data_IF_693836215777
#
_entry.id   IF_693836215777
#
_cell.length_a   1.000
_cell.length_b   1.000
_cell.length_c   1.000
_cell.angle_alpha   90.00
_cell.angle_beta   90.00
_cell.angle_gamma   90.00
#
_symmetry.space_group_name_H-M   'P 1'
#
loop_
_entity.id
_entity.type
_entity.pdbx_description
1 polymer ?
#
# COMPACT_ATOMS: atom_id res chain seq x y z
N UNK A 1 -17.18 6.62 8.10
CA UNK A 1 -16.40 7.87 8.19
C UNK A 1 -16.05 8.60 6.84
N UNK A 2 -16.39 9.74 6.39
CA UNK A 2 -16.13 10.56 5.08
C UNK A 2 -14.83 10.96 4.99
N UNK A 3 -14.60 10.80 4.07
CA UNK A 3 -12.83 11.02 3.18
C UNK A 3 -13.07 12.54 2.53
N UNK A 4 -12.46 13.39 2.28
CA UNK A 4 -12.33 14.34 1.68
C UNK A 4 -10.78 14.53 1.45
N UNK A 5 -10.80 14.96 -0.12
CA UNK A 5 -9.22 15.26 -0.68
C UNK A 5 -9.37 16.64 -0.60
N UNK A 6 -8.23 17.27 -0.12
CA UNK A 6 -8.13 18.66 -0.04
C UNK A 6 -6.65 18.94 -1.03
N UNK A 7 -6.65 19.30 -2.51
CA UNK A 7 -5.33 19.69 -2.89
C UNK A 7 -4.73 21.13 -1.97
N UNK A 8 -3.66 20.93 -1.54
CA UNK A 8 -3.40 22.46 -1.01
C UNK A 8 -2.47 23.18 -1.82
N UNK A 9 -1.78 22.43 -2.81
CA UNK A 9 -0.55 22.58 -3.97
C UNK A 9 -0.62 21.38 -4.77
N UNK A 10 -0.25 21.22 -5.87
CA UNK A 10 -0.24 20.31 -7.04
C UNK A 10 0.38 19.12 -6.32
N UNK A 11 1.84 19.37 -5.41
CA UNK A 11 2.48 18.21 -5.35
C UNK A 11 1.81 17.70 -3.49
N UNK A 12 0.74 18.24 -2.84
CA UNK A 12 0.22 17.62 -1.48
C UNK A 12 -0.99 17.77 -1.44
N UNK A 13 -1.27 16.65 -0.84
CA UNK A 13 -2.94 16.09 -0.89
C UNK A 13 -3.04 16.10 0.38
N UNK A 14 -3.72 16.82 1.44
CA UNK A 14 -5.05 16.42 2.51
C UNK A 14 -5.67 15.28 2.24
N UNK A 15 -5.41 14.39 3.51
CA UNK A 15 -6.81 13.45 3.61
C UNK A 15 -7.54 14.02 4.84
N UNK A 16 -8.79 14.62 4.24
CA UNK A 16 -9.74 14.49 5.71
C UNK A 16 -10.29 13.58 6.24
N UNK A 17 -9.98 13.11 7.51
CA UNK A 17 -10.89 12.42 8.33
C UNK A 17 -11.94 13.07 9.00
N UNK A 18 -12.99 12.53 8.51
CA UNK A 18 -14.29 13.33 9.38
C UNK A 18 -14.73 12.38 10.41
N UNK A 19 -14.07 12.62 11.75
CA UNK A 19 -15.06 12.00 12.93
C UNK A 19 -15.93 12.73 13.44
N UNK A 20 -16.92 11.67 14.02
CA UNK A 20 -18.28 12.34 14.45
C UNK A 20 -17.76 12.84 16.20
N UNK A 21 -17.76 14.16 15.84
CA UNK A 21 -17.49 14.83 17.37
C UNK A 21 -18.50 15.04 18.33
N UNK A 22 -18.37 14.01 19.13
CA UNK A 22 -19.19 14.05 20.32
C UNK A 22 -18.26 14.75 22.11
N UNK A 23 -17.91 15.40 22.14
CA UNK A 23 -16.59 15.93 23.20
C UNK A 23 -16.32 16.96 23.07
N UNK A 24 -15.91 18.07 24.08
CA UNK A 24 -15.66 19.39 24.37
C UNK A 24 -14.27 19.10 24.89
N UNK A 25 -13.64 18.46 24.23
CA UNK A 25 -12.28 18.16 23.73
C UNK A 25 -11.44 18.93 22.32
N UNK A 26 -10.25 20.04 22.84
CA UNK A 26 -9.97 20.91 21.67
C UNK A 26 -9.55 20.16 20.43
N UNK A 27 -9.93 20.08 18.87
CA UNK A 27 -9.49 19.24 17.65
C UNK A 27 -8.45 18.87 17.78
N UNK A 28 -8.32 17.31 17.76
CA UNK A 28 -7.11 16.83 17.13
C UNK A 28 -7.09 16.98 15.63
N UNK A 29 -5.89 17.30 14.91
CA UNK A 29 -5.62 17.14 13.77
C UNK A 29 -6.66 16.26 12.98
N UNK A 30 -7.33 16.22 12.50
CA UNK A 30 -8.53 15.55 11.82
C UNK A 30 -7.82 15.23 9.98
N UNK A 31 -6.56 15.38 9.97
CA UNK A 31 -6.24 15.15 8.74
C UNK A 31 -4.93 14.74 8.55
N UNK A 32 -4.71 13.44 7.53
CA UNK A 32 -2.95 13.40 7.18
C UNK A 32 -3.00 14.05 5.59
N UNK A 33 -1.70 14.85 6.26
CA UNK A 33 -1.13 15.67 5.07
C UNK A 33 0.02 14.50 4.19
N UNK A 34 -0.29 14.41 3.02
CA UNK A 34 0.41 13.27 2.09
C UNK A 34 1.18 13.97 0.65
N UNK A 35 2.34 13.94 0.37
CA UNK A 35 3.03 14.64 -0.23
C UNK A 35 3.55 13.65 -1.72
N UNK A 36 3.79 14.34 -2.63
CA UNK A 36 3.80 13.87 -3.61
C UNK A 36 5.68 13.78 -4.19
N UNK A 37 6.51 12.23 -3.69
CA UNK A 37 7.77 12.22 -3.73
C UNK A 37 7.88 12.39 -5.62
N UNK A 38 8.67 13.58 -5.73
CA UNK A 38 9.05 13.43 -7.12
C UNK A 38 9.94 14.64 -7.32
N UNK A 39 11.19 14.53 -8.36
CA UNK A 39 12.31 15.46 -8.69
C UNK A 39 12.38 16.75 -7.72
N UNK A 40 11.44 17.20 -7.39
CA UNK A 40 11.07 18.52 -6.84
C UNK A 40 11.00 18.57 -5.23
N UNK A 41 10.90 17.38 -4.69
CA UNK A 41 10.46 16.81 -3.14
C UNK A 41 11.54 15.68 -2.92
N UNK A 42 12.02 15.41 -3.76
CA UNK A 42 12.88 14.24 -3.13
C UNK A 42 14.59 14.54 -2.53
N UNK A 43 14.91 15.21 -2.83
CA UNK A 43 15.98 15.99 -2.08
C UNK A 43 15.19 16.52 -0.39
N UNK A 44 14.02 17.30 -0.33
CA UNK A 44 13.96 17.08 0.97
C UNK A 44 12.94 16.27 1.78
N UNK A 45 12.67 15.45 1.17
CA UNK A 45 11.83 14.04 1.58
C UNK A 45 12.53 12.69 1.77
N UNK A 46 13.65 12.49 1.22
CA UNK A 46 14.36 11.62 1.08
C UNK A 46 16.12 12.08 1.55
N UNK A 47 16.29 12.38 0.54
CA UNK A 47 17.97 12.43 0.52
C UNK A 47 18.73 13.40 1.77
N UNK A 48 18.26 14.33 1.91
CA UNK A 48 18.21 15.34 3.38
C UNK A 48 17.52 15.60 4.44
N UNK A 49 16.73 14.05 4.55
CA UNK A 49 15.65 14.20 5.70
C UNK A 49 16.46 14.12 6.75
N UNK A 50 16.04 14.72 8.05
CA UNK A 50 16.55 15.24 8.91
C UNK A 50 16.93 13.82 9.71
N UNK A 51 18.05 13.54 10.20
CA UNK A 51 18.37 12.21 10.94
C UNK A 51 17.59 12.03 12.15
N UNK A 52 16.87 10.76 11.76
CA UNK A 52 15.96 9.96 12.56
C UNK A 52 14.42 9.68 12.61
N UNK A 53 14.28 10.89 11.09
CA UNK A 53 13.48 11.19 10.52
C UNK A 53 12.90 10.20 9.33
N UNK A 54 11.78 9.02 9.09
CA UNK A 54 11.50 8.29 7.86
C UNK A 54 10.08 8.82 7.35
N UNK A 55 10.51 8.66 6.21
CA UNK A 55 9.26 8.83 4.92
C UNK A 55 8.58 7.66 4.62
N UNK A 56 7.04 7.59 5.17
CA UNK A 56 6.77 6.60 4.70
C UNK A 56 5.56 6.63 3.55
N UNK A 57 5.96 6.13 2.51
CA UNK A 57 5.92 6.40 1.04
C UNK A 57 4.57 5.20 0.24
N UNK A 58 3.42 5.99 0.11
CA UNK A 58 2.84 4.58 -0.88
C UNK A 58 3.27 4.26 -1.77
N UNK A 59 3.07 3.77 -2.88
CA UNK A 59 2.74 3.35 -4.49
C UNK A 59 1.61 3.37 -4.68
N UNK A 60 1.40 4.07 -5.73
CA UNK A 60 0.13 4.15 -6.15
C UNK A 60 -0.02 4.06 -7.85
N UNK A 61 -1.33 4.24 -8.43
CA UNK A 61 -1.45 4.53 -9.82
C UNK A 61 -2.23 5.60 -10.16
N UNK A 62 -2.14 6.41 -10.73
CA UNK A 62 -3.12 7.65 -11.11
C UNK A 62 -4.65 6.68 -11.10
N UNK A 63 -4.99 5.65 -11.47
CA UNK A 63 -6.09 5.08 -11.13
C UNK A 63 -6.81 4.28 -10.21
N UNK A 64 -5.40 4.16 -9.16
CA UNK A 64 -6.02 3.78 -7.66
C UNK A 64 -5.77 4.92 -6.81
N UNK A 65 -5.37 6.27 -7.49
CA UNK A 65 -4.89 7.74 -5.83
C UNK A 65 -5.74 7.61 -5.18
N UNK A 66 -7.16 7.65 -5.61
CA UNK A 66 -8.40 8.40 -4.10
C UNK A 66 -8.26 7.05 -3.33
N UNK A 67 -8.67 6.30 -3.93
CA UNK A 67 -9.06 4.77 -2.85
C UNK A 67 -7.65 4.81 -2.20
N UNK A 68 -6.42 4.32 -2.42
CA UNK A 68 -5.61 4.30 -1.61
C UNK A 68 -5.17 5.44 -0.57
N UNK A 69 -4.98 6.27 -1.40
CA UNK A 69 -4.25 7.41 -0.24
C UNK A 69 -6.18 7.89 1.15
N UNK A 70 -7.21 7.63 0.10
CA UNK A 70 -8.16 7.05 1.46
C UNK A 70 -7.88 6.13 2.71
N UNK A 71 -7.28 4.58 2.22
CA UNK A 71 -7.38 3.84 2.91
C UNK A 71 -5.77 4.17 3.51
N UNK A 72 -4.92 4.57 2.94
CA UNK A 72 -3.87 4.96 3.86
C UNK A 72 -3.92 5.91 5.13
N UNK A 73 -4.57 6.84 4.40
CA UNK A 73 -4.64 7.73 5.30
C UNK A 73 -5.33 7.24 6.91
N UNK A 74 -6.38 6.41 6.65
CA UNK A 74 -6.92 5.55 8.12
C UNK A 74 -6.00 5.19 8.63
N UNK A 75 -5.54 4.27 7.83
CA UNK A 75 -3.85 2.96 8.42
C UNK A 75 -3.10 3.84 9.17
N UNK A 76 -2.53 4.82 8.91
CA UNK A 76 -1.18 5.62 9.20
C UNK A 76 -2.31 6.46 10.33
N UNK A 77 -3.39 7.40 10.47
CA UNK A 77 -3.98 8.09 11.47
C UNK A 77 -3.22 8.26 12.62
N UNK A 78 -3.56 7.29 13.50
CA UNK A 78 -3.22 6.58 14.94
C UNK A 78 -1.39 7.21 14.67
N UNK A 79 -0.58 7.20 14.55
CA UNK A 79 0.84 7.11 13.84
C UNK A 79 1.66 8.82 13.65
N UNK A 80 0.22 9.80 13.03
CA UNK A 80 0.52 10.98 12.58
C UNK A 80 1.03 12.05 13.86
N UNK A 81 0.91 11.33 15.19
CA UNK A 81 1.35 12.49 15.95
C UNK A 81 2.71 12.43 16.29
N UNK A 82 3.52 11.29 15.43
CA UNK A 82 4.88 11.40 15.66
C UNK A 82 5.42 12.84 14.98
N UNK A 83 6.41 13.72 14.95
CA UNK A 83 7.55 14.32 14.29
C UNK A 83 8.29 13.88 13.71
N UNK A 84 8.54 12.69 13.99
CA UNK A 84 9.50 11.93 12.99
C UNK A 84 9.32 11.19 12.07
N UNK A 85 7.72 11.07 11.43
CA UNK A 85 7.20 10.28 10.53
C UNK A 85 6.56 11.35 9.33
N UNK A 86 7.19 10.92 8.38
CA UNK A 86 6.41 11.94 7.06
C UNK A 86 5.90 11.02 6.35
N UNK A 87 4.81 11.60 5.32
CA UNK A 87 4.30 10.59 4.48
C UNK A 87 3.80 11.17 2.95
N UNK A 88 3.81 9.98 2.03
CA UNK A 88 4.49 10.60 1.14
C UNK A 88 3.30 9.62 -0.15
N UNK A 89 3.34 9.68 -1.48
CA UNK A 89 2.66 8.86 -1.98
C UNK A 89 4.03 9.15 -3.71
N UNK A 90 4.29 7.70 -4.09
CA UNK A 90 4.99 7.77 -5.17
C UNK A 90 4.09 6.76 -6.72
N UNK A 91 3.97 8.02 -7.33
CA UNK A 91 3.13 7.81 -9.21
C UNK A 91 4.04 6.57 -9.79
N UNK A 92 3.28 5.14 -9.98
CA UNK A 92 4.28 4.13 -10.36
C UNK A 92 3.78 4.16 -12.05
N UNK A 93 3.23 4.89 -12.55
CA UNK A 93 2.96 5.77 -13.79
C UNK A 93 3.70 6.68 -14.05
N UNK A 94 4.44 7.16 -13.68
CA UNK A 94 5.34 8.12 -13.32
C UNK A 94 6.74 7.66 -13.28
N UNK A 95 6.89 7.09 -12.20
CA UNK A 95 8.64 6.85 -11.13
C UNK A 95 8.77 5.29 -10.99
N UNK A 96 8.34 4.79 -12.33
CA UNK A 96 8.58 3.10 -12.37
C UNK A 96 10.08 2.59 -11.87
N UNK A 97 10.74 3.57 -13.07
CA UNK A 97 12.20 3.04 -12.79
C UNK A 97 13.07 3.27 -11.64
N UNK A 98 12.80 4.71 -11.24
CA UNK A 98 12.93 4.76 -9.62
C UNK A 98 12.66 3.61 -8.32
N UNK A 99 11.23 2.98 -8.54
CA UNK A 99 11.22 2.16 -7.90
C UNK A 99 11.80 0.42 -7.99
N UNK A 100 11.56 0.41 -9.66
CA UNK A 100 12.48 -0.75 -9.48
C UNK A 100 13.85 -0.74 -9.42
N UNK A 101 14.52 -0.10 -9.34
CA UNK A 101 15.94 0.66 -8.91
C UNK A 101 16.18 0.30 -7.28
N UNK A 102 14.97 1.04 -6.29
CA UNK A 102 15.30 0.68 -4.94
C UNK A 102 15.04 -0.75 -4.90
N UNK A 103 14.01 -1.33 -5.68
CA UNK A 103 14.21 -2.76 -5.47
C UNK A 103 15.16 -3.77 -5.21
N UNK A 104 15.61 -3.69 -6.41
CA UNK A 104 16.47 -4.32 -6.53
C UNK A 104 17.56 -4.85 -5.24
N UNK A 105 17.29 -3.75 -4.53
CA UNK A 105 18.40 -3.78 -3.28
C UNK A 105 17.84 -5.43 -1.85
N UNK A 106 16.05 -5.17 -2.62
CA UNK A 106 15.47 -6.23 -1.80
C UNK A 106 15.69 -7.56 -2.71
N UNK A 107 16.39 -7.96 -3.45
CA UNK A 107 15.78 -8.92 -4.27
C UNK A 107 17.35 -9.87 -3.60
N UNK A 108 17.86 -9.10 -2.79
CA UNK A 108 18.99 -9.97 -2.58
C UNK A 108 18.51 -10.83 -1.41
N UNK A 109 17.39 -10.82 -1.24
CA UNK A 109 17.01 -11.60 0.32
C UNK A 109 15.82 -12.60 -0.18
N UNK A 110 15.33 -12.59 -1.23
CA UNK A 110 14.36 -12.92 -2.38
C UNK A 110 14.69 -14.44 -2.94
N UNK A 111 16.00 -14.73 -3.11
CA UNK A 111 16.06 -15.91 -4.19
C UNK A 111 16.18 -17.39 -3.35
N UNK A 112 15.05 -17.82 -2.33
CA UNK A 112 14.20 -18.95 -2.90
C UNK A 112 13.49 -18.95 -3.12
N UNK A 113 12.34 -18.28 -3.52
CA UNK A 113 10.89 -18.66 -4.01
C UNK A 113 10.43 -17.86 -4.73
N UNK A 114 11.21 -18.37 -6.47
CA UNK A 114 9.80 -17.71 -7.47
C UNK A 114 10.83 -18.80 -8.35
N UNK A 115 10.19 -20.07 -9.05
CA UNK A 115 10.74 -21.15 -10.33
C UNK A 115 10.87 -20.52 -11.24
N UNK A 116 11.18 -20.55 -12.25
CA UNK A 116 11.72 -19.84 -13.69
C UNK A 116 10.73 -19.85 -14.86
N UNK A 117 9.43 -19.35 -14.37
CA UNK A 117 8.51 -19.00 -15.95
C UNK A 117 7.84 -17.91 -15.49
N UNK A 118 8.40 -16.48 -15.84
CA UNK A 118 7.29 -15.60 -16.40
C UNK A 118 8.43 -14.53 -16.12
N UNK A 119 9.14 -14.24 -17.56
CA UNK A 119 9.82 -13.16 -17.82
C UNK A 119 9.14 -11.63 -18.65
N UNK A 120 8.41 -11.77 -18.25
CA UNK A 120 7.39 -10.69 -19.21
C UNK A 120 6.76 -9.98 -18.31
N UNK A 121 6.01 -10.50 -16.84
CA UNK A 121 5.37 -9.95 -16.22
C UNK A 121 5.96 -8.71 -15.10
N UNK A 122 6.14 -7.23 -15.54
CA UNK A 122 6.42 -6.40 -15.36
C UNK A 122 5.54 -6.28 -13.90
N UNK A 123 6.31 -5.72 -12.41
CA UNK A 123 5.42 -6.21 -11.22
C UNK A 123 4.63 -4.69 -10.71
N UNK A 124 3.71 -5.23 -10.35
CA UNK A 124 2.73 -4.81 -9.90
C UNK A 124 3.08 -4.16 -8.42
N UNK A 125 3.42 -2.95 -8.37
CA UNK A 125 3.83 -1.96 -6.78
C UNK A 125 2.69 -1.44 -6.41
N UNK A 126 1.30 -1.17 -7.24
CA UNK A 126 0.47 -0.64 -6.40
C UNK A 126 -0.05 -1.38 -5.18
N UNK A 127 0.07 -0.05 -4.45
CA UNK A 127 -0.59 -0.81 -2.59
C UNK A 127 1.06 -1.17 -1.83
N UNK A 128 2.07 -1.05 -2.35
CA UNK A 128 3.61 -1.60 -1.74
C UNK A 128 3.72 0.09 -0.90
N UNK A 129 4.70 -0.28 0.52
CA UNK A 129 4.28 0.53 1.50
C UNK A 129 6.42 1.06 1.89
N UNK A 130 6.87 1.55 1.30
CA UNK A 130 8.16 2.04 1.92
C UNK A 130 8.36 2.61 2.82
N UNK A 131 8.88 2.21 3.83
CA UNK A 131 9.61 3.01 5.20
C UNK A 131 11.04 3.67 4.35
N UNK A 132 11.33 4.60 4.33
CA UNK A 132 12.73 4.97 3.73
C UNK A 132 13.39 5.98 4.93
N UNK A 133 14.29 5.86 5.32
CA UNK A 133 15.27 6.29 6.27
C UNK A 133 16.15 7.02 4.85
N UNK A 134 16.69 8.45 4.46
CA UNK A 134 17.60 8.94 3.76
C UNK A 134 18.98 9.10 4.90
N UNK A 135 18.70 9.12 5.91
CA UNK A 135 20.20 8.91 6.57
C UNK A 135 20.83 7.80 6.93
N UNK A 136 20.33 6.84 7.25
CA UNK A 136 20.60 5.44 7.50
C UNK A 136 21.04 4.61 6.46
N UNK A 137 20.37 5.05 5.48
CA UNK A 137 20.60 4.78 4.09
C UNK A 137 20.16 2.94 3.41
N UNK A 138 18.72 3.04 4.27
CA UNK A 138 17.80 1.68 4.27
C UNK A 138 16.17 1.95 4.13
N UNK A 139 15.78 0.88 3.32
CA UNK A 139 14.11 0.93 3.33
C UNK A 139 13.77 -0.10 4.25
N UNK A 140 12.03 -0.34 4.77
CA UNK A 140 11.46 -1.08 4.94
C UNK A 140 10.57 -1.29 4.37
N UNK A 141 9.86 -2.44 3.47
CA UNK A 141 9.12 -3.04 2.91
C UNK A 141 7.98 -3.66 3.35
N UNK A 142 7.12 -2.56 2.49
CA UNK A 142 5.69 -3.65 2.91
C UNK A 142 4.75 -4.03 1.49
N UNK A 143 4.56 -5.42 1.19
CA UNK A 143 3.77 -6.03 0.55
C UNK A 143 2.27 -6.22 0.87
N UNK A 144 1.45 -5.91 0.02
CA UNK A 144 0.06 -6.43 -0.25
C UNK A 144 0.14 -7.86 -0.44
N UNK A 145 -0.62 -8.34 0.68
CA UNK A 145 -1.21 -9.67 0.72
C UNK A 145 -2.71 -9.91 0.82
N UNK A 146 -2.53 -10.38 -0.95
CA UNK A 146 -3.85 -10.50 -1.25
C UNK A 146 -4.00 -11.76 -0.98
N UNK A 147 -5.45 -11.88 0.07
CA UNK A 147 -6.17 -12.63 0.75
C UNK A 147 -7.17 -12.97 -0.24
N UNK A 148 -7.27 -13.63 -1.45
CA UNK A 148 -8.00 -13.14 -2.02
C UNK A 148 -8.32 -14.69 -3.31
N UNK A 149 -7.39 -15.44 -3.63
CA UNK A 149 -7.92 -17.01 -4.15
C UNK A 149 -7.67 -18.26 -3.50
N UNK A 150 -7.53 -18.20 -2.26
CA UNK A 150 -7.94 -19.57 -1.71
C UNK A 150 -9.05 -19.82 -1.41
N UNK A 151 -10.10 -19.80 -2.12
CA UNK A 151 -11.29 -20.29 -2.36
C UNK A 151 -11.48 -21.24 -3.11
N UNK A 152 -10.33 -21.73 -4.15
CA UNK A 152 -9.96 -22.08 -5.36
C UNK A 152 -8.59 -22.95 -5.60
N UNK A 153 -9.66 -24.39 -4.89
CA UNK A 153 -9.16 -25.88 -5.23
C UNK A 153 -8.02 -26.67 -4.77
N UNK A 154 -7.74 -27.26 -3.32
CA UNK A 154 -7.34 -28.31 -3.76
C UNK A 154 -8.41 -29.49 -2.78
N UNK A 155 -9.20 -29.82 -3.56
CA UNK A 155 -9.83 -30.79 -3.70
C UNK A 155 -9.53 -31.75 -4.27
N UNK A 156 -8.46 -32.93 -3.54
CA UNK A 156 -7.89 -34.35 -3.92
C UNK A 156 -7.14 -34.76 -2.97
N UNK A 157 -7.41 -35.75 -2.16
CA UNK A 157 -7.97 -37.18 -2.07
C UNK A 157 -8.72 -37.28 -0.65
N UNK A 158 -9.17 -38.40 -0.26
CA UNK A 158 -9.30 -39.33 -0.28
C UNK A 158 -10.72 -40.00 0.61
N UNK A 159 -11.97 -41.16 -0.23
CA UNK A 159 -12.05 -42.12 0.15
C UNK A 159 -13.19 -42.25 1.58
N UNK A 160 -14.45 -42.53 1.12
CA UNK A 160 -15.44 -42.85 1.98
C UNK A 160 -16.97 -42.89 1.42
N UNK A 161 -16.78 -44.57 1.01
CA UNK A 161 -18.25 -45.02 0.48
C UNK A 161 -19.40 -44.93 1.55
N UNK A 162 -20.98 -44.83 0.87
CA UNK A 162 -22.15 -44.96 2.41
C UNK A 162 -22.94 -44.31 1.10
N UNK A 163 -24.06 -45.05 0.47
CA UNK A 163 -25.00 -44.53 0.17
C UNK A 163 -26.31 -43.97 0.90
N UNK A 164 -27.50 -43.32 0.13
CA UNK A 164 -28.51 -42.95 1.05
C UNK A 164 -29.36 -41.88 -0.13
N UNK A 165 -30.27 -42.15 -0.72
CA UNK A 165 -31.28 -41.56 -1.52
C UNK A 165 -32.10 -40.19 -0.41
N UNK A 166 -32.26 -39.33 -0.78
CA UNK A 166 -33.78 -38.42 -0.91
C UNK A 166 -33.35 -37.28 -1.67
N UNK A 167 -34.04 -37.59 -2.90
CA UNK A 167 -34.86 -36.11 -3.46
C UNK A 167 -35.63 -35.18 -2.32
N UNK A 168 -35.25 -33.63 -2.51
CA UNK A 168 -36.43 -32.48 -2.13
C UNK A 168 -35.86 -31.59 -3.04
N UNK A 169 -36.87 -30.84 -4.49
CA UNK A 169 -37.10 -30.33 -5.10
C UNK A 169 -36.86 -28.30 -3.95
N UNK A 170 -36.52 -27.77 -4.13
CA UNK A 170 -36.78 -26.32 -3.68
C UNK A 170 -35.86 -25.66 -4.44
N UNK A 171 -37.21 -25.17 -5.66
CA UNK A 171 -37.08 -24.03 -6.39
C UNK A 171 -36.49 -23.01 -5.66
N UNK A 172 -35.72 -22.29 -6.40
CA UNK A 172 -35.62 -20.85 -5.92
C UNK A 172 -34.34 -20.66 -6.96
N UNK A 173 -35.16 -19.60 -7.88
CA UNK A 173 -34.59 -18.99 -9.24
C UNK A 173 -34.00 -17.68 -8.14
N UNK A 174 -32.34 -17.88 -7.84
CA UNK A 174 -31.73 -16.64 -7.06
C UNK A 174 -31.12 -16.04 -8.60
N UNK A 175 -32.09 -14.95 -8.94
CA UNK A 175 -31.51 -13.94 -9.73
C UNK A 175 -30.49 -13.72 -9.59
N UNK A 176 -29.69 -13.78 -11.02
CA UNK A 176 -28.30 -13.43 -10.72
C UNK A 176 -28.09 -11.60 -10.03
N UNK A 177 -28.13 -11.34 -9.46
CA UNK A 177 -27.23 -10.44 -9.19
C UNK A 177 -26.33 -9.76 -9.75
N UNK A 178 -26.33 -8.78 -10.88
CA UNK A 178 -25.56 -8.02 -11.62
C UNK A 178 -24.70 -7.48 -10.44
N UNK A 179 -23.17 -8.02 -10.38
CA UNK A 179 -22.69 -7.91 -9.48
C UNK A 179 -21.67 -6.75 -10.67
N UNK A 180 -21.65 -5.49 -9.82
CA UNK A 180 -21.24 -4.40 -10.52
C UNK A 180 -19.69 -4.62 -10.71
N UNK A 181 -18.90 -4.63 -11.71
CA UNK A 181 -17.46 -5.17 -11.57
C UNK A 181 -16.20 -4.33 -11.24
N UNK A 182 -17.07 -2.78 -10.89
CA UNK A 182 -16.45 -2.02 -10.56
C UNK A 182 -16.17 -1.79 -9.53
N UNK A 183 -17.37 -2.35 -7.93
CA UNK A 183 -17.44 -1.99 -6.86
C UNK A 183 -16.60 -3.55 -6.19
N UNK A 184 -16.35 -4.40 -7.42
CA UNK A 184 -15.21 -5.56 -6.61
C UNK A 184 -13.86 -5.12 -6.66
N UNK A 185 -13.82 -4.00 -8.34
CA UNK A 185 -12.35 -3.92 -8.42
C UNK A 185 -11.74 -2.72 -6.97
N UNK A 186 -12.87 -2.00 -6.67
CA UNK A 186 -12.62 -1.31 -5.89
C UNK A 186 -12.00 -1.63 -4.12
N UNK A 187 -13.06 -2.15 -3.88
CA UNK A 187 -12.85 -3.19 -2.55
C UNK A 187 -11.85 -4.24 -2.54
N UNK A 188 -10.84 -4.68 -3.66
CA UNK A 188 -9.61 -5.39 -3.96
C UNK A 188 -8.54 -4.72 -3.70
N UNK A 189 -8.54 -3.09 -4.55
CA UNK A 189 -7.90 -1.89 -3.94
C UNK A 189 -7.74 -2.09 -2.52
N UNK A 190 -8.50 -1.46 -1.87
CA UNK A 190 -9.48 -1.23 -0.25
C UNK A 190 -7.98 -2.43 0.29
N UNK A 191 -8.23 -3.42 0.11
CA UNK A 191 -7.43 -4.86 0.62
C UNK A 191 -6.04 -4.61 0.61
N UNK A 192 -5.39 -4.17 -0.26
CA UNK A 192 -3.93 -4.31 -0.60
C UNK A 192 -3.32 -3.87 0.31
N UNK A 193 -4.33 -2.30 1.18
CA UNK A 193 -3.72 -2.05 2.27
C UNK A 193 -3.76 -2.22 3.93
N UNK A 194 -4.46 -3.76 4.12
CA UNK A 194 -5.05 -4.43 4.95
C UNK A 194 -3.50 -4.62 5.94
N UNK A 195 -3.52 -4.54 7.02
CA UNK A 195 -2.76 -5.17 8.00
C UNK A 195 -1.31 -3.85 7.98
N UNK A 196 -1.60 -2.37 7.57
CA UNK A 196 -0.76 -1.73 7.32
C UNK A 196 -0.42 -1.46 8.58
N UNK A 197 -1.57 -0.98 9.77
CA UNK A 197 -1.67 -0.47 11.01
C UNK A 197 -0.55 -0.89 11.55
N UNK A 198 -0.81 -2.40 11.42
CA UNK A 198 0.11 -3.49 12.38
C UNK A 198 1.76 -3.23 11.88
N UNK A 199 1.71 -3.52 10.82
CA UNK A 199 3.24 -2.74 9.72
C UNK A 199 3.38 -2.11 10.24
N UNK A 200 3.12 -0.65 10.35
CA UNK A 200 3.29 0.68 11.31
C UNK A 200 3.58 0.33 12.44
N UNK A 201 2.79 0.03 13.34
CA UNK A 201 3.92 -0.67 14.76
C UNK A 201 4.92 -1.20 15.15
N UNK A 202 5.08 -2.67 14.25
CA UNK A 202 6.33 -2.96 13.99
C UNK A 202 7.60 -2.07 13.34
N UNK A 203 7.43 -1.15 12.48
CA UNK A 203 7.92 -0.09 12.00
C UNK A 203 8.74 0.88 13.27
N UNK A 204 7.06 1.26 14.30
CA UNK A 204 7.97 2.05 15.56
C UNK A 204 8.95 1.27 16.22
N UNK A 205 8.81 0.30 16.91
CA UNK A 205 9.14 -0.96 17.31
C UNK A 205 10.59 -1.18 16.91
N UNK A 206 10.88 -1.11 15.35
CA UNK A 206 11.98 -1.06 15.01
C UNK A 206 12.63 -2.51 14.57
N UNK A 207 11.18 -3.61 14.50
CA UNK A 207 11.50 -4.81 14.42
C UNK A 207 11.03 -5.27 12.37
N UNK A 208 11.09 -4.08 11.93
CA UNK A 208 11.30 -4.75 10.55
C UNK A 208 12.12 -4.90 9.98
N UNK A 209 12.23 -6.02 8.94
CA UNK A 209 13.66 -6.18 7.74
C UNK A 209 14.00 -4.54 7.29
N UNK A 210 15.53 -4.75 7.35
CA UNK A 210 15.60 -3.63 6.95
C UNK A 210 16.66 -3.68 5.32
N UNK A 211 16.41 -3.42 4.41
CA UNK A 211 17.15 -3.62 3.01
C UNK A 211 18.32 -2.01 3.02
N UNK A 212 19.06 -1.71 3.13
CA UNK A 212 20.66 -1.43 3.03
C UNK A 212 21.13 -1.32 1.82
N UNK A 213 20.84 0.14 1.23
CA UNK A 213 21.32 0.90 -0.21
C UNK A 213 22.47 1.63 -0.07
N UNK A 214 23.54 1.39 -1.11
CA UNK A 214 24.80 2.25 -1.20
C UNK A 214 24.54 3.84 -1.14
N UNK A 215 23.27 3.60 -2.07
CA UNK A 215 23.14 4.96 -2.80
C UNK A 215 21.58 5.08 -2.70
N UNK A 216 20.95 6.34 -2.80
CA UNK A 216 19.69 6.02 -3.62
C UNK A 216 19.70 6.39 -5.01
N UNK A 217 18.34 6.32 -5.68
CA UNK A 217 18.51 6.69 -7.25
C UNK A 217 18.56 7.72 -7.36
N UNK A 218 19.12 8.35 -8.43
CA UNK A 218 19.58 9.52 -8.61
C UNK A 218 17.83 10.25 -9.36
N UNK A 219 18.27 11.69 -9.51
CA UNK A 219 17.14 12.23 -10.08
C UNK A 219 16.91 11.88 -11.51
N UNK A 220 17.75 11.60 -11.99
CA UNK A 220 17.36 10.95 -13.56
C UNK A 220 16.32 10.29 -13.49
N UNK A 221 16.23 9.03 -12.32
CA UNK A 221 15.43 7.88 -12.49
C UNK A 221 14.03 8.24 -11.89
N UNK A 222 13.86 9.38 -11.33
CA UNK A 222 12.52 9.54 -10.58
C UNK A 222 11.88 11.01 -11.03
N UNK A 223 12.65 12.07 -12.14
CA UNK A 223 11.98 12.37 -13.04
C UNK A 223 11.37 11.88 -14.40
N UNK A 224 9.73 11.85 -13.81
CA UNK A 224 9.13 11.52 -15.01
C UNK A 224 9.28 11.78 -16.37
N UNK A 225 9.55 10.81 -17.17
CA UNK A 225 9.75 10.10 -18.68
C UNK A 225 8.97 11.12 -19.16
N UNK A 226 9.22 11.90 -20.55
CA UNK A 226 8.00 12.66 -20.82
C UNK A 226 7.55 12.25 -21.90
#
# INVERSE_FOLDING_TARGET
MEVNLSLKNYLSVTVILASPTLGSRPPKKNFVEVTELTDITYTSNLVKLRPGHINVVLVLTDASKNVLLSKFAKEVYSFTGSLTLHYSFLNADKHREWMDSVLEFAQDSMQVESDEEDADHKVDYTGYVLALNGHKKYFCLFKPVYTGDDLGGRSSDEGGAGGGSRSRSVSREEQPRKHNPRSTSTLQIHHKLDRLGLWMERLMEGTLPRHYIPAWPGLDKITANK
#
